data_IF_639681489616
#
_entry.id   IF_639681489616
#
_cell.length_a   1.000
_cell.length_b   1.000
_cell.length_c   1.000
_cell.angle_alpha   90.00
_cell.angle_beta   90.00
_cell.angle_gamma   90.00
#
_symmetry.space_group_name_H-M   'P 1'
#
loop_
_entity.id
_entity.type
_entity.pdbx_description
1 polymer ?
#
# COMPACT_ATOMS: atom_id res chain seq x y z
N UNK A 1 -2.01 -1.39 -46.39
CA UNK A 1 -0.86 -1.15 -45.00
C UNK A 1 -1.76 -1.14 -43.80
N UNK A 2 -1.17 -2.55 -43.13
CA UNK A 2 -1.72 -2.56 -41.70
C UNK A 2 -0.98 -1.56 -41.08
N UNK A 3 -2.08 -0.71 -40.67
CA UNK A 3 -0.59 0.33 -39.48
C UNK A 3 -0.72 0.02 -38.36
N UNK A 4 -0.17 -1.19 -37.93
CA UNK A 4 0.80 -1.82 -36.69
C UNK A 4 -0.19 -1.23 -35.49
N UNK A 5 -0.84 -2.77 -35.25
CA UNK A 5 -1.81 -3.09 -33.92
C UNK A 5 -0.70 -2.63 -32.78
N UNK A 6 0.58 -3.20 -32.94
CA UNK A 6 1.23 -2.41 -31.54
C UNK A 6 1.49 -1.30 -31.01
N UNK A 7 1.18 -0.58 -32.56
CA UNK A 7 1.25 1.19 -32.14
C UNK A 7 -0.06 1.45 -30.96
N UNK A 8 -1.01 1.15 -31.41
CA UNK A 8 -2.65 1.14 -31.19
C UNK A 8 -2.66 0.49 -29.50
N UNK A 9 -1.84 -0.40 -29.35
CA UNK A 9 -1.64 -1.05 -27.68
C UNK A 9 -1.00 -0.33 -26.94
N UNK A 10 0.16 0.45 -27.63
CA UNK A 10 0.99 0.89 -26.71
C UNK A 10 0.63 2.61 -27.00
N UNK A 11 -0.35 2.84 -27.46
CA UNK A 11 -1.12 4.17 -27.13
C UNK A 11 -2.20 4.28 -26.19
N UNK A 12 -2.42 2.87 -26.11
CA UNK A 12 -3.67 2.88 -24.80
C UNK A 12 -2.92 2.56 -23.93
N UNK A 13 -1.86 1.51 -23.31
CA UNK A 13 -1.41 1.93 -22.17
C UNK A 13 -0.77 2.96 -21.85
N UNK A 14 -0.29 3.74 -22.57
CA UNK A 14 -0.20 5.26 -22.65
C UNK A 14 -1.38 6.04 -21.79
N UNK A 15 -2.10 6.08 -22.81
CA UNK A 15 -3.07 6.77 -22.15
C UNK A 15 -3.39 6.38 -20.52
N UNK A 16 -3.72 5.22 -20.76
CA UNK A 16 -4.49 4.36 -19.26
C UNK A 16 -3.30 5.07 -17.72
N UNK A 17 -2.11 5.33 -18.78
CA UNK A 17 -1.13 5.36 -17.59
C UNK A 17 -1.30 6.99 -17.27
N UNK A 18 -1.58 7.71 -18.37
CA UNK A 18 -1.54 9.38 -17.97
C UNK A 18 -2.82 9.90 -17.41
N UNK A 19 -4.06 8.97 -17.70
CA UNK A 19 -5.00 8.98 -16.89
C UNK A 19 -4.75 9.14 -15.69
N UNK A 20 -4.08 8.04 -14.89
CA UNK A 20 -4.15 8.00 -13.50
C UNK A 20 -3.03 8.87 -12.92
N UNK A 21 -2.72 9.66 -13.38
CA UNK A 21 -1.12 10.57 -13.26
C UNK A 21 -1.50 11.83 -13.01
N UNK A 22 -1.71 11.99 -11.62
CA UNK A 22 -2.23 13.14 -10.85
C UNK A 22 -0.68 14.42 -10.64
N UNK A 23 -0.94 15.56 -10.98
CA UNK A 23 0.70 16.28 -10.34
C UNK A 23 -0.56 17.77 -10.10
N UNK A 24 0.51 18.33 -9.08
CA UNK A 24 -0.07 19.50 -8.23
C UNK A 24 0.95 19.96 -7.30
N UNK A 25 0.16 21.48 -7.17
CA UNK A 25 1.32 21.90 -5.14
C UNK A 25 0.76 20.64 -4.11
N UNK A 26 1.53 21.06 -3.45
CA UNK A 26 0.74 20.92 -1.40
C UNK A 26 -0.39 21.32 -1.32
N UNK A 27 -0.90 22.61 -1.54
CA UNK A 27 -2.11 23.03 -1.37
C UNK A 27 -3.39 22.42 -2.13
N UNK A 28 -3.01 21.78 -3.63
CA UNK A 28 -3.90 21.29 -4.27
C UNK A 28 -4.59 19.79 -4.08
N UNK A 29 -2.88 19.11 -3.09
CA UNK A 29 -3.16 17.75 -2.53
C UNK A 29 -3.99 18.12 -1.00
N UNK A 30 -4.07 19.35 -0.20
CA UNK A 30 -4.67 19.11 0.84
C UNK A 30 -5.90 19.52 0.47
N UNK A 31 -6.32 19.88 -0.88
CA UNK A 31 -8.05 19.78 -1.06
C UNK A 31 -8.62 18.72 -1.36
N UNK A 32 -7.58 18.17 -2.37
CA UNK A 32 -8.10 16.50 -2.25
C UNK A 32 -8.42 15.80 -1.01
N UNK A 33 -7.47 15.94 -0.01
CA UNK A 33 -7.23 15.03 1.28
C UNK A 33 -8.65 15.72 2.16
N UNK A 34 -9.02 16.67 2.15
CA UNK A 34 -9.97 17.25 3.04
C UNK A 34 -11.51 16.89 2.03
N UNK A 35 -10.84 16.77 0.96
CA UNK A 35 -12.79 16.04 0.41
C UNK A 35 -12.28 14.34 0.46
N UNK A 36 -11.43 14.15 0.51
CA UNK A 36 -11.30 11.86 0.86
C UNK A 36 -10.27 12.27 1.70
N UNK A 37 -10.68 12.36 3.09
CA UNK A 37 -9.35 11.94 4.27
C UNK A 37 -8.97 10.07 3.68
N UNK A 38 -9.75 9.60 3.40
CA UNK A 38 -9.05 8.01 2.83
C UNK A 38 -8.20 8.08 1.90
N UNK A 39 -7.78 9.29 1.07
CA UNK A 39 -6.05 9.19 0.26
C UNK A 39 -5.01 8.98 1.50
N UNK A 40 -5.16 9.22 2.67
CA UNK A 40 -3.86 9.02 3.35
C UNK A 40 -4.49 8.07 4.36
N UNK A 41 -3.27 7.25 4.18
CA UNK A 41 -3.84 5.80 4.89
C UNK A 41 -2.23 5.54 4.91
N UNK A 42 -2.37 4.11 6.32
CA UNK A 42 -0.71 3.90 6.89
C UNK A 42 -0.93 2.62 5.66
N UNK A 43 0.98 2.20 5.56
CA UNK A 43 0.82 0.60 4.69
C UNK A 43 0.28 -0.22 5.26
N UNK A 44 -0.01 -0.36 6.62
CA UNK A 44 -0.97 -1.41 6.92
C UNK A 44 -2.87 -1.44 6.91
N UNK A 45 -3.26 -0.26 6.61
CA UNK A 45 -4.32 0.01 6.28
C UNK A 45 -4.41 0.00 4.64
N UNK A 46 -3.38 0.11 3.72
CA UNK A 46 -3.62 -0.13 2.65
C UNK A 46 -3.51 -1.71 1.99
N UNK A 47 -2.48 -1.91 2.66
CA UNK A 47 -2.48 -3.84 2.25
C UNK A 47 -3.87 -4.35 2.60
N UNK A 48 -4.75 -3.82 4.23
CA UNK A 48 -5.83 -4.83 4.76
C UNK A 48 -6.87 -4.16 3.50
N UNK A 49 -7.23 -2.72 3.47
CA UNK A 49 -8.15 -2.47 2.43
C UNK A 49 -7.93 -3.32 1.02
N UNK A 50 -7.15 -3.45 0.61
CA UNK A 50 -6.39 -4.14 -0.88
C UNK A 50 -7.12 -5.75 -0.41
N UNK A 51 -6.58 -6.18 0.23
CA UNK A 51 -7.08 -7.83 1.05
C UNK A 51 -8.66 -7.88 0.76
N UNK A 52 -9.29 -6.75 1.45
CA UNK A 52 -10.97 -7.14 1.94
C UNK A 52 -11.30 -6.47 0.38
N UNK A 53 -10.85 -5.51 -0.67
CA UNK A 53 -11.60 -5.09 -1.37
C UNK A 53 -11.94 -6.20 -2.17
N UNK A 54 -11.24 -7.51 -2.49
CA UNK A 54 -11.30 -8.60 -3.76
C UNK A 54 -12.64 -9.60 -3.13
N UNK A 55 -12.20 -9.32 -1.70
CA UNK A 55 -13.95 -10.04 -0.85
C UNK A 55 -14.03 -11.21 0.13
N UNK A 56 -14.87 -11.46 0.79
CA UNK A 56 -14.64 -12.70 1.56
C UNK A 56 -15.38 -12.83 1.80
N UNK A 57 -15.79 -14.55 1.63
CA UNK A 57 -16.37 -15.81 2.33
C UNK A 57 -16.33 -16.41 3.73
N UNK A 58 -17.47 -17.16 4.10
CA UNK A 58 -16.99 -18.06 5.14
C UNK A 58 -16.86 -19.16 4.58
N UNK A 59 -16.05 -20.27 5.41
CA UNK A 59 -15.57 -21.55 4.58
C UNK A 59 -16.61 -22.12 5.00
N UNK A 60 -17.72 -22.07 6.04
CA UNK A 60 -18.85 -23.22 6.08
C UNK A 60 -19.85 -22.78 4.76
N UNK A 61 -19.63 -21.69 3.76
CA UNK A 61 -20.95 -21.70 2.96
C UNK A 61 -20.24 -22.30 1.60
N UNK A 62 -19.44 -22.91 1.86
CA UNK A 62 -18.40 -24.20 0.57
C UNK A 62 -19.64 -25.08 0.71
N UNK A 63 -20.08 -25.69 -0.81
CA UNK A 63 -20.44 -26.89 -0.75
C UNK A 63 -19.82 -28.71 -0.71
N UNK A 64 -18.43 -28.22 -0.23
CA UNK A 64 -17.60 -29.25 -0.30
C UNK A 64 -17.79 -29.99 1.30
N UNK A 65 -18.15 -31.79 0.97
CA UNK A 65 -17.87 -32.23 2.56
C UNK A 65 -17.11 -32.58 2.99
N UNK A 66 -15.58 -31.97 2.33
CA UNK A 66 -14.45 -32.49 3.13
C UNK A 66 -14.19 -31.09 3.77
N UNK A 67 -14.30 -30.11 3.11
CA UNK A 67 -14.43 -28.80 3.98
C UNK A 67 -14.82 -28.82 5.31
N UNK A 68 -16.35 -29.00 5.37
CA UNK A 68 -17.09 -29.15 6.59
C UNK A 68 -16.19 -30.41 7.57
N UNK A 69 -15.96 -31.76 7.24
CA UNK A 69 -15.03 -32.37 8.01
C UNK A 69 -13.98 -31.68 8.62
N UNK A 70 -13.08 -31.09 7.84
CA UNK A 70 -11.67 -30.26 8.13
C UNK A 70 -12.05 -28.97 9.15
N UNK A 71 -13.04 -28.65 8.74
CA UNK A 71 -13.29 -27.17 9.70
C UNK A 71 -14.27 -27.27 10.69
N UNK A 72 -15.18 -28.31 10.78
CA UNK A 72 -16.33 -28.46 11.80
C UNK A 72 -16.87 -27.32 11.79
N UNK A 73 -17.44 -26.79 12.99
CA UNK A 73 -17.68 -25.68 13.44
C UNK A 73 -17.17 -24.18 13.37
N UNK A 74 -16.17 -24.71 12.93
CA UNK A 74 -15.08 -23.16 13.11
C UNK A 74 -15.09 -22.24 12.00
N UNK A 75 -15.69 -20.67 12.20
CA UNK A 75 -16.30 -19.79 11.23
C UNK A 75 -15.00 -19.31 11.34
N UNK A 76 -14.16 -19.85 10.12
CA UNK A 76 -12.91 -19.27 9.13
C UNK A 76 -13.67 -18.57 8.26
N UNK A 77 -12.31 -17.53 8.16
CA UNK A 77 -12.82 -16.24 7.43
C UNK A 77 -12.02 -16.76 5.77
N UNK A 78 -12.19 -17.11 4.81
CA UNK A 78 -11.59 -17.17 2.97
C UNK A 78 -11.72 -15.80 2.82
N UNK A 79 -10.40 -15.58 2.30
CA UNK A 79 -10.15 -14.58 1.52
C UNK A 79 -9.93 -14.36 0.25
N UNK A 80 -10.69 -13.89 -0.80
CA UNK A 80 -10.60 -14.36 -2.10
C UNK A 80 -9.76 -13.68 -2.63
N UNK A 81 -8.52 -13.18 -1.90
CA UNK A 81 -7.32 -12.45 -2.21
C UNK A 81 -6.32 -13.24 -2.29
N UNK A 82 -6.44 -14.42 -1.67
CA UNK A 82 -5.37 -15.51 -1.64
C UNK A 82 -5.89 -16.70 -1.88
N UNK A 83 -7.73 -16.74 -2.53
CA UNK A 83 -8.24 -18.43 -2.71
C UNK A 83 -7.65 -18.56 -3.77
N UNK A 84 -7.46 -18.24 -4.99
CA UNK A 84 -6.61 -18.93 -6.09
C UNK A 84 -5.27 -19.57 -6.34
N UNK A 85 -4.81 -19.33 -5.19
CA UNK A 85 -3.11 -19.68 -4.41
C UNK A 85 -2.50 -20.50 -3.58
N UNK A 86 -3.85 -20.20 -2.56
CA UNK A 86 -3.31 -20.56 -1.24
C UNK A 86 -4.60 -21.67 -0.64
N UNK A 87 -4.28 -23.03 -0.43
CA UNK A 87 -5.04 -23.75 0.50
C UNK A 87 -4.93 -24.42 1.11
N UNK A 88 -5.62 -24.98 2.03
CA UNK A 88 -5.34 -25.68 3.53
C UNK A 88 -4.43 -24.44 4.49
N UNK A 89 -4.13 -23.56 4.27
CA UNK A 89 -3.69 -22.07 5.02
C UNK A 89 -4.31 -21.05 5.63
N UNK A 90 -5.99 -21.73 5.36
CA UNK A 90 -6.82 -20.40 5.77
C UNK A 90 -6.82 -20.04 7.06
N UNK A 91 -6.83 -20.41 8.08
CA UNK A 91 -6.44 -20.37 9.34
C UNK A 91 -5.36 -19.12 9.59
N UNK A 92 -4.05 -19.39 8.82
CA UNK A 92 -2.54 -19.05 8.80
C UNK A 92 -3.32 -17.18 8.27
N UNK A 93 -3.94 -17.51 7.10
CA UNK A 93 -3.99 -16.13 6.22
C UNK A 93 -5.23 -15.79 6.95
N UNK A 94 -6.15 -16.17 7.99
CA UNK A 94 -7.03 -15.33 8.53
C UNK A 94 -6.08 -14.68 10.11
N UNK A 95 -5.44 -15.35 10.27
CA UNK A 95 -4.13 -14.39 11.02
C UNK A 95 -3.43 -13.41 11.06
N UNK A 96 -3.16 -13.60 9.67
CA UNK A 96 -2.16 -12.50 9.20
C UNK A 96 -3.17 -11.33 8.50
N UNK A 97 -4.11 -11.75 8.02
CA UNK A 97 -5.51 -10.15 7.83
C UNK A 97 -5.55 -9.56 9.05
N UNK A 98 -5.69 -10.49 10.06
CA UNK A 98 -6.09 -10.22 11.81
C UNK A 98 -5.16 -9.08 11.83
N UNK A 99 -3.76 -9.32 11.88
CA UNK A 99 -2.34 -8.32 12.36
C UNK A 99 -2.51 -7.50 11.52
N UNK A 100 -2.92 -7.24 9.82
CA UNK A 100 -2.97 -5.91 9.30
C UNK A 100 -4.16 -5.00 9.42
N UNK A 101 -5.48 -5.71 9.75
CA UNK A 101 -6.83 -5.23 10.94
C UNK A 101 -6.58 -4.97 12.11
N UNK A 102 -5.61 -4.76 12.70
CA UNK A 102 -5.59 -4.21 13.99
C UNK A 102 -4.50 -3.35 14.10
N UNK A 103 -3.06 -3.45 13.26
CA UNK A 103 -1.96 -2.58 12.48
C UNK A 103 -2.93 -1.25 11.54
N UNK A 104 -4.06 -1.55 10.99
CA UNK A 104 -4.77 -0.66 10.09
C UNK A 104 -5.17 0.85 10.93
N UNK A 105 -6.12 -0.25 13.02
CA UNK A 105 -6.45 0.88 13.85
C UNK A 105 -5.52 1.08 14.51
N UNK A 106 -4.27 1.26 14.03
CA UNK A 106 -3.34 1.90 14.86
C UNK A 106 -3.03 0.90 16.62
N UNK A 107 -3.21 0.01 16.62
CA UNK A 107 -3.38 -0.93 17.58
C UNK A 107 -1.98 -1.34 17.53
N UNK A 108 -1.37 -2.26 18.56
CA UNK A 108 0.32 -2.36 19.19
C UNK A 108 1.09 -2.96 18.18
N UNK A 109 -0.11 -4.07 17.27
CA UNK A 109 1.13 -4.71 15.91
C UNK A 109 1.56 -3.91 14.90
N UNK A 110 0.96 -2.63 14.94
CA UNK A 110 1.47 -1.36 13.85
C UNK A 110 2.55 -0.97 14.14
N UNK A 111 3.45 -1.35 15.58
CA UNK A 111 4.81 -1.54 16.19
C UNK A 111 5.75 -2.44 15.81
N UNK A 112 5.07 -3.58 15.93
CA UNK A 112 5.54 -5.46 15.58
C UNK A 112 6.24 -5.11 13.93
N UNK A 113 7.08 -6.32 13.98
CA UNK A 113 7.54 -6.47 13.04
C UNK A 113 6.64 -8.58 12.76
N UNK A 114 6.34 -8.23 11.65
CA UNK A 114 5.34 -9.72 11.42
C UNK A 114 6.33 -10.59 10.77
N UNK A 115 6.71 -11.68 11.44
CA UNK A 115 7.42 -12.82 11.38
C UNK A 115 6.95 -14.09 10.60
N UNK A 116 7.32 -14.56 9.54
CA UNK A 116 6.88 -15.42 8.99
C UNK A 116 7.59 -16.60 8.88
N UNK A 117 7.22 -17.88 10.05
CA UNK A 117 7.76 -18.73 10.04
C UNK A 117 7.34 -20.42 9.86
N UNK A 118 8.04 -21.39 9.31
CA UNK A 118 7.20 -22.55 8.66
C UNK A 118 8.79 -23.43 8.36
N UNK A 119 8.25 -24.76 7.50
CA UNK A 119 9.27 -25.62 7.05
C UNK A 119 9.45 -24.62 5.44
N UNK A 120 10.77 -25.54 5.15
CA UNK A 120 10.96 -24.91 3.74
C UNK A 120 9.86 -25.12 2.53
N UNK A 121 9.12 -24.49 1.58
CA UNK A 121 8.06 -24.64 0.65
C UNK A 121 7.02 -24.59 1.47
N UNK A 122 6.85 -24.48 2.58
CA UNK A 122 5.73 -23.41 3.17
C UNK A 122 4.72 -22.68 3.05
N UNK A 123 5.29 -22.07 1.44
CA UNK A 123 4.61 -20.98 0.63
C UNK A 123 5.16 -19.80 1.55
N UNK A 124 5.77 -19.24 1.84
CA UNK A 124 5.93 -18.10 3.02
C UNK A 124 6.60 -16.60 2.13
N UNK A 125 7.02 -17.34 1.29
CA UNK A 125 7.47 -16.35 -0.27
C UNK A 125 6.42 -16.20 -0.94
N UNK A 126 6.05 -16.85 -1.46
CA UNK A 126 4.76 -17.12 -2.00
C UNK A 126 3.72 -15.83 -1.60
N UNK A 127 3.79 -16.07 -0.34
CA UNK A 127 2.33 -14.92 0.26
C UNK A 127 3.27 -13.71 0.30
N UNK A 128 4.07 -13.30 -0.09
CA UNK A 128 4.51 -12.16 0.70
C UNK A 128 4.26 -11.66 -1.12
N UNK A 129 4.96 -12.04 -2.29
CA UNK A 129 4.41 -12.13 -3.03
C UNK A 129 3.52 -12.04 -3.93
N UNK A 130 2.14 -12.68 -3.56
CA UNK A 130 0.29 -12.30 -3.66
C UNK A 130 0.24 -10.94 -3.27
N UNK A 131 0.99 -10.35 -1.88
CA UNK A 131 0.68 -9.41 -1.55
C UNK A 131 1.55 -8.14 -2.29
N UNK A 132 3.10 -8.04 -2.42
CA UNK A 132 3.43 -7.19 -3.80
C UNK A 132 2.60 -6.79 -4.86
N UNK A 133 2.39 -8.50 -5.61
CA UNK A 133 1.63 -8.16 -6.70
C UNK A 133 0.45 -7.40 -6.53
N UNK A 134 -0.58 -7.60 -5.54
CA UNK A 134 -1.50 -7.04 -5.42
C UNK A 134 -1.52 -5.39 -5.18
N UNK A 135 -0.47 -4.64 -4.31
CA UNK A 135 0.37 -3.63 -4.38
C UNK A 135 0.50 -2.65 -5.74
N UNK A 136 1.41 -3.87 -6.60
CA UNK A 136 1.66 -3.12 -7.69
C UNK A 136 0.42 -3.05 -8.86
N UNK A 137 -0.89 -3.47 -8.34
CA UNK A 137 -2.42 -3.65 -8.73
C UNK A 137 -2.70 -2.04 -8.28
N UNK A 138 -2.60 -1.85 -7.38
CA UNK A 138 -3.50 -1.10 -6.66
C UNK A 138 -3.58 0.44 -6.97
N UNK A 139 -4.38 0.82 -6.55
CA UNK A 139 -4.55 2.85 -7.21
C UNK A 139 -2.96 3.52 -6.51
N UNK A 140 -2.83 4.19 -7.59
CA UNK A 140 -1.51 4.99 -7.21
C UNK A 140 -1.23 6.15 -6.01
N UNK A 141 -0.01 5.95 -5.16
CA UNK A 141 -0.30 7.09 -4.32
C UNK A 141 0.53 7.94 -4.34
N UNK A 142 0.37 9.13 -3.29
CA UNK A 142 0.55 10.42 -3.63
C UNK A 142 2.15 10.80 -2.77
N UNK A 143 3.28 11.05 -3.37
CA UNK A 143 3.87 11.34 -2.82
C UNK A 143 5.38 12.95 -2.89
N UNK A 144 5.93 13.33 -2.87
CA UNK A 144 6.16 14.69 -3.16
C UNK A 144 7.76 14.26 -3.77
N UNK A 145 7.19 14.77 -4.97
CA UNK A 145 8.22 14.74 -5.94
C UNK A 145 9.53 14.93 -6.35
N UNK A 146 10.07 14.03 -6.54
CA UNK A 146 11.71 14.14 -6.56
C UNK A 146 11.86 13.41 -4.67
N UNK A 147 11.16 13.03 -4.18
CA UNK A 147 11.89 12.02 -3.16
C UNK A 147 12.21 11.00 -3.26
N UNK A 148 14.06 10.90 -2.77
CA UNK A 148 13.91 9.37 -3.03
C UNK A 148 13.14 8.22 -1.97
N UNK A 149 12.72 8.44 -1.10
CA UNK A 149 11.25 7.90 0.00
C UNK A 149 10.42 7.57 -0.76
N UNK A 150 9.77 8.35 -1.49
CA UNK A 150 8.81 8.62 -1.69
C UNK A 150 7.58 9.02 -0.88
N UNK A 151 7.80 10.06 0.12
CA UNK A 151 7.28 9.93 1.37
C UNK A 151 5.88 10.49 1.34
N UNK A 152 4.80 10.77 2.04
CA UNK A 152 3.80 10.99 2.61
C UNK A 152 3.75 12.79 2.19
N UNK A 153 3.08 13.55 1.13
CA UNK A 153 3.38 15.11 1.16
C UNK A 153 3.22 15.58 2.35
N UNK A 154 2.39 15.28 3.61
CA UNK A 154 1.57 16.02 4.45
C UNK A 154 2.97 16.17 5.60
N UNK A 155 3.82 14.87 5.28
CA UNK A 155 5.10 15.27 6.05
C UNK A 155 5.74 16.90 5.92
N UNK A 156 5.16 17.87 4.88
CA UNK A 156 5.92 18.72 4.64
C UNK A 156 5.25 20.10 5.36
N UNK A 157 4.10 19.54 5.98
CA UNK A 157 3.58 20.65 7.10
C UNK A 157 4.29 20.51 8.71
N UNK A 158 4.69 21.65 8.88
CA UNK A 158 5.69 21.96 9.85
C UNK A 158 4.63 21.47 11.42
N UNK A 159 5.58 20.83 12.06
CA UNK A 159 5.21 20.02 12.94
C UNK A 159 4.04 21.02 14.15
N UNK A 160 4.39 22.36 14.45
CA UNK A 160 3.64 23.21 15.01
C UNK A 160 2.33 23.79 14.39
N UNK A 161 2.15 23.08 13.01
CA UNK A 161 0.58 23.50 12.57
C UNK A 161 -0.26 22.00 12.57
N UNK A 162 0.46 20.86 12.29
CA UNK A 162 0.17 19.29 12.06
C UNK A 162 -1.62 19.04 13.20
N UNK A 163 -1.49 19.50 14.02
CA UNK A 163 -2.71 19.73 15.52
C UNK A 163 -3.78 20.12 14.55
N UNK A 164 -4.11 21.49 13.82
CA UNK A 164 -4.63 22.66 13.51
C UNK A 164 -4.88 21.63 12.04
N UNK A 165 -4.14 20.91 11.16
CA UNK A 165 -4.33 20.47 9.91
C UNK A 165 -5.03 19.24 10.17
N UNK A 166 -4.51 18.43 11.25
CA UNK A 166 -5.26 16.88 11.48
C UNK A 166 -6.54 17.23 11.86
N UNK A 167 -7.15 18.19 12.55
CA UNK A 167 -8.61 18.68 12.65
C UNK A 167 -9.17 18.98 11.40
N UNK A 168 -8.26 19.73 10.34
CA UNK A 168 -9.38 20.62 9.48
C UNK A 168 -9.36 18.79 8.54
N UNK A 169 -8.20 18.52 8.12
CA UNK A 169 -8.62 16.96 7.74
C UNK A 169 -9.26 15.95 7.65
N UNK A 170 -9.14 16.14 9.17
CA UNK A 170 -10.03 14.49 9.51
C UNK A 170 -8.48 13.06 9.47
N UNK A 171 -7.26 13.85 8.97
CA UNK A 171 -6.37 12.53 9.06
C UNK A 171 -5.24 12.82 10.31
N UNK A 172 -4.31 11.68 10.27
CA UNK A 172 -3.24 11.36 11.55
C UNK A 172 -2.01 11.60 10.53
N UNK A 173 -1.02 12.91 11.35
CA UNK A 173 -0.18 13.29 10.59
C UNK A 173 0.93 12.37 11.41
N UNK A 174 1.81 11.26 10.99
CA UNK A 174 2.86 10.72 11.56
C UNK A 174 4.12 10.87 10.86
N UNK A 175 5.43 10.48 11.30
CA UNK A 175 6.83 10.57 10.79
C UNK A 175 7.12 12.39 10.18
N UNK A 176 8.21 12.01 9.37
CA UNK A 176 8.90 13.85 9.35
C UNK A 176 9.29 13.70 8.03
N UNK A 177 9.57 15.14 7.60
CA UNK A 177 10.29 15.44 6.31
C UNK A 177 11.48 14.60 6.13
N UNK A 178 11.93 13.97 4.78
CA UNK A 178 13.18 13.35 4.82
C UNK A 178 14.15 14.12 4.33
N UNK A 179 15.92 14.21 4.94
CA UNK A 179 16.55 15.40 4.55
C UNK A 179 16.73 15.78 3.48
N UNK A 180 16.56 15.45 2.50
CA UNK A 180 16.80 15.63 1.15
C UNK A 180 15.30 16.41 1.05
N UNK A 181 13.96 16.34 0.87
CA UNK A 181 12.41 17.08 0.64
C UNK A 181 13.42 18.20 1.68
N UNK A 182 13.75 18.11 3.08
CA UNK A 182 13.93 19.29 3.76
C UNK A 182 14.65 20.21 3.77
N UNK A 183 15.93 19.78 3.07
CA UNK A 183 16.68 20.69 2.40
C UNK A 183 16.17 21.26 0.65
N UNK A 184 15.27 20.50 0.53
CA UNK A 184 14.66 21.46 -1.29
C UNK A 184 14.02 22.40 -0.62
N UNK A 185 13.52 22.02 0.71
CA UNK A 185 11.91 23.40 0.46
C UNK A 185 12.61 24.13 1.49
N UNK A 186 13.64 24.23 2.28
CA UNK A 186 14.67 25.41 3.02
C UNK A 186 15.38 26.07 1.66
N UNK A 187 15.83 25.45 0.49
CA UNK A 187 16.93 25.90 -0.58
C UNK A 187 15.91 26.45 -1.75
N UNK A 188 15.34 25.31 -2.45
CA UNK A 188 14.65 25.68 -3.39
C UNK A 188 13.25 26.09 -3.79
N UNK A 189 12.84 26.25 -2.24
CA UNK A 189 11.04 26.93 -1.96
C UNK A 189 11.24 28.06 -1.19
N UNK A 190 12.16 28.31 -0.64
CA UNK A 190 12.15 29.36 0.37
C UNK A 190 11.19 29.46 1.87
N UNK A 191 11.32 27.85 2.64
CA UNK A 191 10.18 27.53 2.95
C UNK A 191 8.67 27.44 2.96
N UNK A 192 8.10 27.42 1.83
CA UNK A 192 7.15 27.49 0.75
C UNK A 192 6.54 26.23 0.51
N UNK A 193 6.31 25.45 1.60
CA UNK A 193 6.04 24.12 1.57
C UNK A 193 4.23 24.27 0.75
N UNK A 194 3.41 24.72 0.66
CA UNK A 194 2.23 25.06 -0.23
C UNK A 194 2.58 24.98 -1.56
N UNK A 195 3.80 25.23 -1.98
CA UNK A 195 4.12 25.48 -3.70
C UNK A 195 4.92 23.99 -3.73
N UNK A 196 5.37 22.81 -2.76
CA UNK A 196 5.66 21.79 -3.37
C UNK A 196 5.49 21.26 -4.30
N UNK A 197 6.08 20.78 -5.06
CA UNK A 197 5.25 19.51 -6.20
C UNK A 197 4.99 18.26 -5.58
N UNK A 198 3.85 18.18 -5.54
CA UNK A 198 3.50 16.41 -5.41
C UNK A 198 2.91 15.68 -6.48
N UNK A 199 3.27 14.35 -6.93
CA UNK A 199 2.95 13.27 -8.11
C UNK A 199 2.36 12.06 -7.90
N UNK A 200 1.79 11.66 -7.98
CA UNK A 200 1.09 10.48 -8.17
C UNK A 200 2.24 9.40 -8.27
N UNK A 201 2.22 8.21 -7.51
CA UNK A 201 3.44 6.85 -8.07
C UNK A 201 2.62 5.85 -7.61
N UNK A 202 2.81 5.16 -9.04
CA UNK A 202 2.33 3.45 -8.88
C UNK A 202 3.82 2.78 -7.85
N UNK A 203 3.02 1.52 -7.07
CA UNK A 203 3.98 0.76 -6.47
C UNK A 203 4.66 0.06 -7.49
N UNK A 204 5.89 -0.09 -7.35
CA UNK A 204 6.78 -0.98 -8.06
C UNK A 204 7.81 -1.90 -7.06
N UNK A 205 7.79 -3.13 -6.96
CA UNK A 205 8.86 -4.05 -6.34
C UNK A 205 10.12 -3.71 -7.23
N UNK A 206 10.42 -3.41 -8.51
CA UNK A 206 11.40 -3.60 -9.32
C UNK A 206 11.41 -2.31 -9.10
N UNK A 207 11.18 -0.86 -9.23
CA UNK A 207 11.69 0.17 -8.79
C UNK A 207 11.72 0.40 -7.50
N UNK A 208 11.45 -0.56 -6.85
CA UNK A 208 11.74 0.04 -5.18
C UNK A 208 10.55 1.36 -4.89
N UNK A 209 9.18 1.60 -5.40
CA UNK A 209 8.58 2.42 -5.25
C UNK A 209 7.20 1.82 -4.46
N UNK A 210 7.70 1.94 -2.75
CA UNK A 210 6.76 1.97 -1.87
C UNK A 210 6.75 0.66 -1.43
N UNK A 211 7.65 -0.37 -2.17
CA UNK A 211 7.71 -1.77 -1.97
C UNK A 211 9.18 -2.14 -1.72
N UNK A 212 9.84 -2.01 -0.56
CA UNK A 212 11.63 -2.29 -0.13
C UNK A 212 11.62 -3.96 -0.16
N UNK A 213 12.24 -4.52 -0.73
CA UNK A 213 13.25 -5.95 -0.76
C UNK A 213 14.30 -5.86 -0.47
N UNK A 214 14.65 -6.39 0.80
CA UNK A 214 15.99 -6.51 0.96
C UNK A 214 16.53 -8.25 0.69
N UNK A 215 17.41 -8.87 -0.02
CA UNK A 215 17.81 -9.81 -0.34
C UNK A 215 18.17 -10.17 0.64
N UNK A 216 18.74 -11.97 1.39
CA UNK A 216 19.70 -12.14 1.91
C UNK A 216 20.85 -12.14 1.75
N UNK A 217 21.29 -10.60 1.87
CA UNK A 217 22.98 -10.96 1.58
C UNK A 217 23.34 -11.80 2.48
N UNK A 218 24.44 -12.71 2.29
CA UNK A 218 25.35 -13.20 2.86
C UNK A 218 26.78 -12.61 3.67
N UNK A 219 26.82 -12.31 4.77
CA UNK A 219 27.88 -11.07 5.59
C UNK A 219 29.61 -11.81 5.00
N UNK A 220 29.90 -12.35 4.29
CA UNK A 220 30.39 -13.73 4.27
C UNK A 220 31.38 -13.26 2.41
N UNK A 221 30.34 -12.59 1.58
CA UNK A 221 30.67 -12.17 0.14
C UNK A 221 30.87 -11.18 -0.01
#
# INVERSE_FOLDING_TARGET
MEGNDFSRVIQKDRAARQAKQWKGTLLEYLDLVKADPTIVKLSHARIYDLIISVGIADIQNTDDPRTRRLYKDEAVKVYSFFADEFFGIERTIAQIVRYFHSASLKGEESRQVLYLMGPVGSGKTSLVERIQRGLEQAAPVYSIQGCPMHEEPLHLIPRHLRREFEKMLGVHIEGDLCPVCRYRLKEDYNQRYEEFPIETRNFSKRNRVGIGVVPPVDPNN
#
